data_IF_586354956843
#
_entry.id   IF_586354956843
#
_cell.length_a   1.000
_cell.length_b   1.000
_cell.length_c   1.000
_cell.angle_alpha   90.00
_cell.angle_beta   90.00
_cell.angle_gamma   90.00
#
_symmetry.space_group_name_H-M   'P 1'
#
loop_
_entity.id
_entity.type
_entity.pdbx_description
1 polymer ?
#
# COMPACT_ATOMS: atom_id res chain seq x y z
N UNK A 1 -3.84 -16.56 -0.46
CA UNK A 1 -2.56 -15.54 -1.15
C UNK A 1 -2.64 -14.76 0.02
N UNK A 2 -1.46 -14.05 0.62
CA UNK A 2 -1.11 -12.78 1.63
C UNK A 2 -1.21 -11.63 0.80
N UNK A 3 -1.64 -10.54 1.70
CA UNK A 3 -1.88 -9.31 0.81
C UNK A 3 -0.55 -8.83 -0.12
N UNK A 4 0.27 -9.34 1.01
CA UNK A 4 1.69 -8.99 0.28
C UNK A 4 2.54 -9.38 -1.17
N UNK A 5 1.44 -11.15 -1.55
CA UNK A 5 2.01 -11.83 -2.17
C UNK A 5 0.83 -11.41 -3.82
N UNK A 6 -0.24 -10.99 -3.07
CA UNK A 6 -1.28 -10.45 -4.17
C UNK A 6 -1.04 -8.71 -4.98
N UNK A 7 0.18 -8.01 -4.11
CA UNK A 7 0.90 -6.78 -4.54
C UNK A 7 1.23 -6.85 -5.23
N UNK A 8 2.63 -8.35 -5.01
CA UNK A 8 3.70 -8.59 -5.84
C UNK A 8 2.74 -9.22 -7.29
N UNK A 9 1.88 -9.76 -7.55
CA UNK A 9 1.36 -10.18 -8.29
C UNK A 9 1.09 -8.77 -9.57
N UNK A 10 -0.11 -7.72 -8.95
CA UNK A 10 -0.48 -6.63 -9.31
C UNK A 10 0.75 -5.28 -9.85
N UNK A 11 1.66 -5.38 -9.05
CA UNK A 11 2.96 -5.12 -9.62
C UNK A 11 2.98 -5.07 -10.73
N UNK A 12 3.66 -6.75 -10.81
CA UNK A 12 4.41 -7.21 -12.05
C UNK A 12 2.35 -7.16 -13.67
N UNK A 13 1.87 -7.00 -12.93
CA UNK A 13 0.27 -6.85 -14.03
C UNK A 13 0.87 -5.72 -14.35
N UNK A 14 0.87 -4.12 -13.27
CA UNK A 14 0.73 -3.12 -13.50
C UNK A 14 2.33 -2.62 -14.44
N UNK A 15 3.17 -2.95 -13.79
CA UNK A 15 4.62 -2.59 -15.00
C UNK A 15 4.39 -3.46 -16.68
N UNK A 16 3.58 -4.53 -16.85
CA UNK A 16 3.55 -5.17 -18.00
C UNK A 16 2.44 -4.36 -18.96
N UNK A 17 1.16 -3.36 -18.38
CA UNK A 17 0.34 -2.89 -18.41
C UNK A 17 0.72 -1.41 -18.72
N UNK A 18 2.01 -1.14 -18.34
CA UNK A 18 2.76 0.42 -18.33
C UNK A 18 1.73 1.20 -17.69
N UNK A 19 1.04 0.92 -16.63
CA UNK A 19 -0.07 1.70 -15.68
C UNK A 19 0.83 2.19 -14.82
N UNK A 20 1.63 3.46 -14.94
CA UNK A 20 2.48 4.25 -14.46
C UNK A 20 1.82 4.81 -12.68
N UNK A 21 0.22 4.91 -12.54
CA UNK A 21 -0.07 5.69 -11.93
C UNK A 21 -0.24 4.85 -10.79
N UNK A 22 -1.16 3.65 -11.35
CA UNK A 22 -1.33 1.83 -10.34
C UNK A 22 -0.21 1.43 -9.84
N UNK A 23 1.18 1.54 -10.67
CA UNK A 23 2.31 1.14 -10.21
C UNK A 23 3.21 1.88 -8.87
N UNK A 24 2.89 2.87 -8.98
CA UNK A 24 3.40 3.77 -7.91
C UNK A 24 2.50 3.49 -6.05
N UNK A 25 1.09 3.78 -6.85
CA UNK A 25 -0.04 3.22 -5.89
C UNK A 25 0.46 1.84 -5.25
N UNK A 26 0.81 0.85 -5.67
CA UNK A 26 0.90 -0.43 -5.83
C UNK A 26 2.17 -0.88 -5.02
N UNK A 27 3.40 0.26 -5.76
CA UNK A 27 4.54 0.16 -4.97
C UNK A 27 4.73 0.81 -3.23
N UNK A 28 3.98 1.87 -3.48
CA UNK A 28 3.58 2.64 -1.87
C UNK A 28 3.12 1.73 -0.86
N UNK A 29 2.28 0.92 -1.28
CA UNK A 29 1.44 0.14 -0.39
C UNK A 29 2.15 -0.81 0.25
N UNK A 30 3.03 -1.56 -0.89
CA UNK A 30 4.51 -2.79 -0.64
C UNK A 30 5.80 -2.41 0.62
N UNK A 31 5.27 -0.73 -0.04
CA UNK A 31 6.25 -0.06 1.16
C UNK A 31 5.85 0.02 2.49
N UNK A 32 4.73 0.38 2.94
CA UNK A 32 3.88 0.52 4.11
C UNK A 32 3.65 -1.30 4.85
N UNK A 33 3.92 -1.84 3.90
CA UNK A 33 3.68 -2.90 4.21
C UNK A 33 5.10 -4.11 5.35
N UNK A 34 6.09 -3.50 4.37
CA UNK A 34 7.39 -3.62 4.90
C UNK A 34 8.09 -2.87 6.22
N UNK A 35 7.36 -1.43 6.15
CA UNK A 35 7.70 -0.73 7.13
C UNK A 35 7.12 -1.83 8.48
N UNK A 36 5.70 -2.08 8.46
CA UNK A 36 4.87 -2.58 9.15
C UNK A 36 5.17 -3.81 9.82
N UNK A 37 5.96 -4.74 8.95
CA UNK A 37 6.74 -5.85 9.37
C UNK A 37 7.91 -5.63 10.09
N UNK A 38 9.24 -4.27 9.99
CA UNK A 38 10.00 -4.10 10.41
C UNK A 38 9.48 -3.25 11.99
N UNK A 39 8.67 -3.00 12.31
CA UNK A 39 8.11 -2.03 13.15
C UNK A 39 7.82 -3.04 14.18
N UNK A 40 6.95 -3.98 14.17
CA UNK A 40 6.85 -5.32 14.72
C UNK A 40 8.17 -5.79 15.79
N UNK A 41 9.17 -6.25 15.50
CA UNK A 41 10.45 -6.97 15.48
C UNK A 41 10.43 -8.04 15.31
N UNK A 42 9.64 -8.71 14.55
CA UNK A 42 9.19 -10.01 14.55
C UNK A 42 9.22 -10.24 12.82
N UNK A 43 9.91 -11.07 12.13
CA UNK A 43 9.26 -11.64 10.85
C UNK A 43 7.92 -12.62 10.69
N UNK A 44 7.01 -11.99 11.52
CA UNK A 44 5.80 -12.24 12.21
C UNK A 44 4.83 -11.86 10.73
N UNK A 45 4.58 -12.98 10.16
CA UNK A 45 3.28 -12.38 8.99
C UNK A 45 2.71 -11.38 9.88
N UNK A 46 2.31 -10.38 9.08
CA UNK A 46 1.00 -9.70 9.41
C UNK A 46 -0.12 -10.06 9.11
N UNK A 47 -0.92 -10.14 10.78
CA UNK A 47 -1.84 -10.63 10.45
C UNK A 47 -2.83 -9.99 9.43
N UNK A 48 -3.90 -10.54 9.02
CA UNK A 48 -5.02 -9.46 8.21
C UNK A 48 -6.29 -8.63 8.44
N UNK A 49 -5.94 -8.84 9.88
CA UNK A 49 -6.36 -7.76 10.38
C UNK A 49 -5.53 -6.30 10.45
N UNK A 50 -4.15 -6.59 10.51
CA UNK A 50 -3.44 -5.24 10.40
C UNK A 50 -3.29 -4.86 9.07
N UNK A 51 -3.16 -6.10 8.35
CA UNK A 51 -3.16 -5.45 6.88
C UNK A 51 -4.25 -4.86 6.68
N UNK A 52 -5.61 -5.12 7.07
CA UNK A 52 -6.71 -4.45 6.96
C UNK A 52 -6.61 -3.01 7.07
N UNK A 53 -5.76 -2.52 8.67
CA UNK A 53 -6.02 -1.25 9.23
C UNK A 53 -4.98 -0.64 8.27
N UNK A 54 -3.63 -1.21 8.12
CA UNK A 54 -2.94 -0.63 6.93
C UNK A 54 -3.40 -0.12 5.77
N UNK A 55 -4.18 -0.83 4.73
CA UNK A 55 -4.77 -0.12 3.74
C UNK A 55 -6.31 0.85 3.71
N UNK A 56 -6.96 0.84 5.46
CA UNK A 56 -7.85 1.79 5.72
C UNK A 56 -6.94 3.24 5.74
N UNK A 57 -5.48 3.12 6.34
CA UNK A 57 -4.69 4.12 6.99
C UNK A 57 -4.14 4.56 5.87
N UNK A 58 -3.84 3.59 5.25
CA UNK A 58 -3.11 4.42 3.25
C UNK A 58 -4.12 4.77 2.19
N UNK A 59 -5.66 4.40 2.50
CA UNK A 59 -6.59 5.05 1.67
C UNK A 59 -6.79 6.44 2.53
N UNK A 60 -7.20 6.59 3.26
CA UNK A 60 -7.08 7.94 4.09
C UNK A 60 -5.80 8.77 4.18
N UNK A 61 -4.94 8.71 4.29
CA UNK A 61 -3.68 9.73 4.53
C UNK A 61 -3.76 10.08 2.82
N UNK A 62 -4.05 9.21 2.04
CA UNK A 62 -4.07 9.74 0.63
C UNK A 62 -5.52 10.63 0.01
N UNK A 63 -6.39 10.68 0.61
CA UNK A 63 -8.06 10.93 0.49
C UNK A 63 -7.81 12.76 1.37
N UNK A 64 -7.07 12.54 2.11
CA UNK A 64 -6.45 13.75 3.49
C UNK A 64 -5.79 14.43 2.31
N UNK A 65 -4.47 13.98 1.76
CA UNK A 65 -3.37 15.02 0.94
C UNK A 65 -4.45 15.31 -0.27
N UNK A 66 -5.32 14.66 -1.08
CA UNK A 66 -6.13 15.26 -1.96
C UNK A 66 -6.94 16.63 -1.66
N UNK A 67 -7.61 16.36 -0.37
CA UNK A 67 -8.46 17.33 0.02
C UNK A 67 -7.60 18.69 0.79
N UNK A 68 -6.91 18.40 0.92
CA UNK A 68 -5.78 19.51 1.30
C UNK A 68 -5.11 20.07 -0.36
N UNK A 69 -5.09 19.08 -1.35
CA UNK A 69 -4.53 19.84 -2.10
C UNK A 69 -5.28 21.02 -3.00
N UNK A 70 -6.78 20.08 -3.14
CA UNK A 70 -7.86 20.86 -3.37
C UNK A 70 -8.46 22.56 -2.66
N UNK A 71 -8.19 22.22 -0.91
CA UNK A 71 -8.08 23.47 -0.44
C UNK A 71 -7.27 24.49 -0.80
N UNK A 72 -5.74 24.52 -0.65
CA UNK A 72 -4.78 25.38 -0.93
C UNK A 72 -4.29 25.37 -2.21
N UNK A 73 -5.27 25.72 -3.65
CA UNK A 73 -5.22 25.69 -4.52
C UNK A 73 -6.80 26.82 -5.01
#
# INVERSE_FOLDING_TARGET
MSLKQQIDADIKQAMLAKNKEELEALRSIKSMILLAETEKGVSADITSEAESKLLMKAAKQRKESAEIFQKEN
#
